data_IF_651339824502
#
_entry.id   IF_651339824502
#
_cell.length_a   1.000
_cell.length_b   1.000
_cell.length_c   1.000
_cell.angle_alpha   90.00
_cell.angle_beta   90.00
_cell.angle_gamma   90.00
#
_symmetry.space_group_name_H-M   'P 1'
#
loop_
_entity.id
_entity.type
_entity.pdbx_description
1 polymer ?
#
# COMPACT_ATOMS: atom_id res chain seq x y z
N UNK A 1 19.49 -5.25 0.33
CA UNK A 1 18.68 -4.86 1.20
C UNK A 1 17.93 -3.79 0.66
N UNK A 2 16.59 -4.34 0.19
CA UNK A 2 15.79 -3.25 -0.77
C UNK A 2 14.91 -1.88 -0.04
N UNK A 3 14.90 -0.86 0.14
CA UNK A 3 14.50 0.05 0.65
C UNK A 3 13.52 0.84 -0.29
N UNK A 4 12.33 1.10 0.04
CA UNK A 4 10.87 1.52 -0.10
C UNK A 4 11.62 3.07 -1.05
N UNK A 5 10.74 3.49 -2.44
CA UNK A 5 11.28 5.02 -2.74
C UNK A 5 10.27 5.89 -2.14
N UNK A 6 10.92 6.41 -1.84
CA UNK A 6 9.83 7.99 -1.19
C UNK A 6 9.85 9.13 -1.94
N UNK A 7 10.71 9.28 -3.20
CA UNK A 7 10.61 10.56 -4.02
C UNK A 7 9.48 11.52 -4.57
N UNK A 8 8.31 10.19 -4.78
CA UNK A 8 7.20 10.91 -5.21
C UNK A 8 6.34 10.83 -4.39
N UNK A 9 6.64 10.31 -3.41
CA UNK A 9 5.29 10.18 -2.09
C UNK A 9 5.74 11.33 -0.79
N UNK A 10 4.18 12.19 -0.24
CA UNK A 10 4.01 12.60 0.53
C UNK A 10 4.76 12.39 1.94
N UNK A 11 4.91 12.98 2.86
CA UNK A 11 5.26 12.79 4.13
C UNK A 11 4.49 11.95 5.04
N UNK A 12 4.63 11.04 5.16
CA UNK A 12 3.58 9.82 6.31
C UNK A 12 3.92 8.45 6.38
N UNK A 13 3.65 7.71 7.08
CA UNK A 13 3.57 6.11 6.98
C UNK A 13 3.05 5.15 5.93
N UNK A 14 3.76 3.87 5.03
CA UNK A 14 3.19 3.51 4.18
C UNK A 14 3.47 1.76 4.47
N UNK A 15 2.58 1.00 3.66
CA UNK A 15 3.20 -0.12 3.63
C UNK A 15 3.75 -0.73 2.96
N UNK A 16 4.66 -1.15 3.02
CA UNK A 16 5.59 -2.42 2.28
C UNK A 16 4.91 -2.97 1.27
N UNK A 17 4.22 -2.42 0.19
CA UNK A 17 3.15 -3.42 -0.89
C UNK A 17 4.14 -4.53 -1.95
N UNK A 18 5.46 -4.35 -1.77
CA UNK A 18 6.32 -5.84 -1.95
C UNK A 18 6.07 -7.11 -1.39
N UNK A 19 6.07 -6.67 0.11
CA UNK A 19 6.27 -7.98 1.18
C UNK A 19 4.66 -7.96 1.62
N UNK A 20 4.34 -9.77 1.30
CA UNK A 20 3.09 -9.97 2.16
C UNK A 20 2.75 -9.82 3.03
N UNK A 21 1.46 -9.74 3.38
CA UNK A 21 0.69 -9.19 4.55
C UNK A 21 0.60 -7.68 5.19
N UNK A 22 1.30 -7.35 4.73
CA UNK A 22 1.59 -5.95 5.45
C UNK A 22 2.26 -5.29 6.71
N UNK A 23 3.39 -6.74 7.29
CA UNK A 23 4.10 -7.43 7.68
C UNK A 23 4.70 -5.49 8.28
N UNK A 24 5.31 -5.01 6.77
CA UNK A 24 6.37 -4.22 6.81
C UNK A 24 5.23 -2.35 6.63
N UNK A 25 5.78 -1.68 7.05
CA UNK A 25 6.38 -0.35 6.60
C UNK A 25 7.17 0.64 7.13
N UNK A 26 7.02 1.82 6.43
CA UNK A 26 7.92 2.85 6.08
C UNK A 26 7.45 4.51 6.22
N UNK A 27 8.05 4.96 6.78
CA UNK A 27 8.21 6.79 6.94
C UNK A 27 8.64 7.13 5.71
N UNK A 28 8.14 8.04 5.03
CA UNK A 28 8.70 8.89 4.19
C UNK A 28 8.51 10.48 4.52
N UNK A 29 10.10 11.28 4.62
CA UNK A 29 9.90 12.46 5.32
C UNK A 29 10.68 13.12 4.36
N UNK A 30 10.52 14.20 3.61
CA UNK A 30 11.20 15.12 2.65
C UNK A 30 11.71 14.08 1.68
N UNK A 31 10.89 13.61 0.86
CA UNK A 31 11.43 12.27 -0.51
C UNK A 31 12.28 11.45 -0.09
N UNK A 32 12.43 11.24 1.23
CA UNK A 32 13.09 10.07 1.63
C UNK A 32 13.09 9.33 2.51
N UNK A 33 13.08 7.74 2.56
CA UNK A 33 12.83 6.91 3.38
C UNK A 33 13.54 7.04 4.73
N UNK A 34 12.69 7.25 6.05
CA UNK A 34 13.49 7.75 6.88
C UNK A 34 13.29 6.81 8.23
N UNK A 35 12.10 5.41 8.18
CA UNK A 35 12.12 4.33 8.82
C UNK A 35 11.47 2.99 7.89
N UNK A 36 12.28 2.05 8.71
CA UNK A 36 11.68 0.87 7.90
C UNK A 36 11.60 -0.07 8.45
N UNK A 37 10.52 -0.70 9.01
CA UNK A 37 10.50 -1.54 10.25
C UNK A 37 8.70 -2.67 10.33
N UNK A 38 9.45 -3.96 10.57
CA UNK A 38 8.38 -4.79 11.05
C UNK A 38 7.13 -4.18 12.17
N UNK A 39 5.73 -4.86 11.96
CA UNK A 39 4.82 -5.38 13.13
C UNK A 39 5.45 -6.52 13.94
N UNK A 40 5.03 -6.75 14.96
CA UNK A 40 5.25 -7.22 15.95
C UNK A 40 4.37 -8.58 15.17
N UNK A 41 4.82 -10.10 16.11
CA UNK A 41 3.94 -11.15 15.10
C UNK A 41 2.73 -11.19 15.47
N UNK A 42 2.08 -11.72 14.80
CA UNK A 42 0.45 -11.24 15.05
C UNK A 42 0.01 -9.82 14.46
N UNK A 43 0.77 -8.71 14.23
CA UNK A 43 0.33 -7.70 14.24
C UNK A 43 0.40 -7.59 12.93
N UNK A 44 -0.01 -6.47 12.34
CA UNK A 44 0.12 -5.84 10.55
C UNK A 44 -0.13 -4.12 10.76
N UNK A 45 0.52 -3.42 9.83
CA UNK A 45 0.44 -1.96 9.64
C UNK A 45 -1.05 -2.04 9.44
N UNK A 46 -1.70 -0.56 9.65
CA UNK A 46 -3.18 -0.47 9.16
C UNK A 46 -2.84 1.27 8.93
N UNK A 47 -2.87 1.56 7.50
CA UNK A 47 -2.45 2.96 7.04
C UNK A 47 -3.62 3.52 7.67
N UNK A 48 -5.01 3.28 7.87
CA UNK A 48 -5.92 3.60 7.60
C UNK A 48 -5.89 4.41 9.69
N UNK A 49 -5.10 3.51 10.18
CA UNK A 49 -5.03 4.15 11.76
C UNK A 49 -3.59 4.42 11.82
N UNK A 50 -2.69 4.28 10.98
CA UNK A 50 -0.98 4.73 11.32
C UNK A 50 -0.43 4.08 12.23
N UNK A 51 -1.07 2.53 12.59
CA UNK A 51 -0.20 1.62 13.58
C UNK A 51 -0.22 0.56 13.60
N UNK A 52 0.34 -0.19 13.70
CA UNK A 52 0.10 -1.92 13.98
C UNK A 52 -0.75 -2.17 14.46
N UNK A 53 -1.60 -3.03 14.20
CA UNK A 53 -3.60 -3.62 14.75
C UNK A 53 -3.28 -5.22 14.71
N UNK A 54 -4.04 -5.93 15.62
CA UNK A 54 -4.33 -7.48 15.56
C UNK A 54 -4.45 -7.75 13.91
N UNK A 55 -3.85 -8.46 13.65
CA UNK A 55 -4.03 -9.06 11.89
C UNK A 55 -5.31 -9.10 11.41
N UNK A 56 -6.22 -9.38 12.28
CA UNK A 56 -7.70 -9.80 11.92
C UNK A 56 -8.35 -8.50 11.85
N UNK A 57 -7.65 -7.77 12.10
CA UNK A 57 -8.65 -6.12 12.15
C UNK A 57 -8.07 -5.26 10.68
N UNK A 58 -7.04 -5.85 10.22
CA UNK A 58 -6.24 -5.08 9.31
C UNK A 58 -6.56 -5.64 7.76
N UNK A 59 -6.91 -5.19 7.14
CA UNK A 59 -7.47 -5.51 5.02
C UNK A 59 -6.21 -4.78 4.69
N UNK A 60 -5.23 -5.91 4.45
CA UNK A 60 -4.03 -5.71 3.71
C UNK A 60 -4.24 -5.82 2.47
N UNK A 61 -4.03 -4.91 1.42
CA UNK A 61 -4.18 -5.36 -0.20
C UNK A 61 -3.01 -5.94 -0.51
N UNK A 62 -2.21 -6.38 0.32
CA UNK A 62 -0.83 -6.77 -0.54
C UNK A 62 -1.08 -8.22 -1.71
N UNK A 63 -0.84 -8.00 -2.58
CA UNK A 63 -1.21 -8.88 -4.00
C UNK A 63 -2.76 -8.78 -5.01
N UNK A 64 -3.25 -7.62 -4.29
CA UNK A 64 -4.95 -7.20 -5.54
C UNK A 64 -3.88 -7.10 -7.30
N UNK A 65 -2.92 -7.09 -7.31
CA UNK A 65 -2.12 -6.15 -8.90
C UNK A 65 -2.44 -7.65 -9.62
N UNK A 66 -2.65 -8.88 -9.14
CA UNK A 66 -3.12 -10.07 -9.76
C UNK A 66 -4.38 -10.35 -10.37
N UNK A 67 -5.39 -9.65 -9.75
CA UNK A 67 -6.67 -9.82 -9.38
C UNK A 67 -8.08 -9.28 -11.24
N UNK A 68 -7.65 -10.12 -12.10
CA UNK A 68 -8.25 -9.92 -13.13
C UNK A 68 -9.58 -9.08 -13.57
N UNK A 69 -10.42 -9.24 -12.49
CA UNK A 69 -12.09 -8.62 -11.90
C UNK A 69 -11.31 -7.31 -11.73
N UNK A 70 -10.36 -6.82 -11.24
CA UNK A 70 -10.15 -5.14 -11.06
C UNK A 70 -9.51 -4.88 -12.31
N UNK A 71 -9.19 -5.38 -13.57
CA UNK A 71 -8.90 -4.73 -14.61
C UNK A 71 -9.69 -4.69 -15.90
N UNK A 72 -10.66 -4.83 -15.33
CA UNK A 72 -12.05 -5.07 -16.11
C UNK A 72 -13.16 -3.89 -15.95
N UNK A 73 -12.94 -3.38 -14.38
CA UNK A 73 -13.80 -2.32 -13.67
C UNK A 73 -12.47 -0.94 -14.62
N UNK A 74 -11.68 -1.32 -15.00
CA UNK A 74 -11.11 0.20 -14.57
C UNK A 74 -11.40 -0.15 -16.42
N UNK A 75 -11.31 -0.49 -17.20
CA UNK A 75 -11.41 -0.93 -18.60
C UNK A 75 -13.15 0.15 -18.89
N UNK A 76 -13.92 -0.30 -18.27
CA UNK A 76 -15.35 0.21 -18.77
C UNK A 76 -15.62 1.89 -17.55
N UNK A 77 -14.71 2.35 -17.43
CA UNK A 77 -14.07 3.56 -16.74
C UNK A 77 -13.33 4.34 -17.72
N UNK A 78 -12.98 3.89 -18.07
CA UNK A 78 -11.99 4.78 -19.49
C UNK A 78 -12.70 5.00 -20.62
N UNK A 79 -13.55 3.51 -20.81
CA UNK A 79 -14.01 3.79 -22.27
C UNK A 79 -15.47 4.52 -22.18
N UNK A 80 -16.18 4.63 -20.66
CA UNK A 80 -16.94 5.81 -20.77
C UNK A 80 -17.05 6.80 -21.08
N UNK A 81 -15.82 7.31 -20.08
CA UNK A 81 -14.97 8.98 -20.86
C UNK A 81 -14.17 9.19 -21.91
N UNK A 82 -13.75 8.51 -23.03
CA UNK A 82 -13.52 8.91 -23.83
C UNK A 82 -14.93 8.86 -25.16
N UNK A 83 -15.93 8.64 -24.74
CA UNK A 83 -17.11 8.76 -25.92
C UNK A 83 -17.87 10.02 -25.20
N UNK A 84 -17.29 11.75 -24.69
CA UNK A 84 -18.29 12.79 -24.57
C UNK A 84 -17.19 13.41 -24.49
N UNK A 85 -16.16 13.24 -25.51
CA UNK A 85 -15.38 14.58 -26.34
C UNK A 85 -15.92 13.87 -27.46
#
# INVERSE_FOLDING_TARGET
MFLPDCRDRPNGNYVDQYRSNCQYHYTCLGSRTFNYTSCEIGFRFSVQHQKCLPAKQVKCLGNYFNNPLLFQIISFCIFFFKSSI
#
